data_IF_196621727981
#
_entry.id   IF_196621727981
#
_cell.length_a   1.000
_cell.length_b   1.000
_cell.length_c   1.000
_cell.angle_alpha   90.00
_cell.angle_beta   90.00
_cell.angle_gamma   90.00
#
_symmetry.space_group_name_H-M   'P 1'
#
loop_
_entity.id
_entity.type
_entity.pdbx_description
1 polymer ?
#
# COMPACT_ATOMS: atom_id res chain seq x y z
N UNK A 1 -4.60 -0.38 11.65
CA UNK A 1 -3.20 0.41 11.24
C UNK A 1 -2.79 0.50 10.75
N UNK A 2 -2.84 0.64 9.01
CA UNK A 2 -2.94 1.58 7.84
C UNK A 2 -3.52 2.69 7.95
N UNK A 3 -5.00 3.40 8.07
CA UNK A 3 -5.11 4.25 8.66
C UNK A 3 -4.93 4.82 9.62
N UNK A 4 -4.75 4.58 10.99
CA UNK A 4 -3.66 5.28 11.73
C UNK A 4 -2.79 5.66 11.54
N UNK A 5 -1.85 4.77 10.68
CA UNK A 5 -0.35 5.68 10.06
C UNK A 5 -0.77 6.64 9.14
N UNK A 6 -1.55 6.72 8.20
CA UNK A 6 -1.91 7.69 7.33
C UNK A 6 -2.31 8.92 8.05
N UNK A 7 -3.30 8.94 8.99
CA UNK A 7 -3.59 10.06 10.27
C UNK A 7 -2.59 10.85 11.05
N UNK A 8 -1.21 9.74 11.16
CA UNK A 8 0.01 10.38 11.63
C UNK A 8 0.91 10.32 10.65
N UNK A 9 1.11 10.51 9.52
CA UNK A 9 1.76 10.86 8.35
C UNK A 9 0.86 12.26 7.94
N UNK A 10 -0.43 12.25 8.22
CA UNK A 10 -0.91 13.52 7.72
C UNK A 10 -0.91 14.61 9.40
N UNK A 11 -0.15 14.86 10.16
CA UNK A 11 0.14 15.17 10.71
C UNK A 11 1.35 16.18 10.73
N UNK A 12 1.80 15.81 10.32
CA UNK A 12 3.32 16.19 9.87
C UNK A 12 3.11 17.01 8.70
N UNK A 13 1.52 17.34 8.07
CA UNK A 13 1.88 17.88 6.68
C UNK A 13 0.17 19.27 7.55
N UNK A 14 0.02 18.90 8.69
CA UNK A 14 -1.01 19.43 9.11
C UNK A 14 -2.53 19.59 8.82
N UNK A 15 -2.36 18.30 8.70
CA UNK A 15 -3.49 17.84 7.80
C UNK A 15 -4.08 16.99 8.96
N UNK A 16 -6.08 16.32 8.52
CA UNK A 16 -6.22 15.26 9.24
C UNK A 16 -6.92 15.55 10.74
N UNK A 17 -6.70 14.66 11.51
CA UNK A 17 -8.10 14.39 12.70
C UNK A 17 -6.64 14.72 13.73
N UNK A 18 -5.74 13.99 13.75
CA UNK A 18 -4.57 14.75 15.02
C UNK A 18 -4.23 16.06 14.76
N UNK A 19 -4.45 16.56 16.25
CA UNK A 19 -4.25 18.20 16.43
C UNK A 19 -2.92 18.00 17.43
N UNK A 20 -2.30 17.80 18.05
CA UNK A 20 -1.45 17.70 19.03
C UNK A 20 -0.51 16.27 19.22
N UNK A 21 0.84 16.78 19.54
CA UNK A 21 1.74 15.25 20.00
C UNK A 21 1.17 14.17 20.75
N UNK A 22 -0.03 14.45 21.87
CA UNK A 22 -1.02 13.21 23.04
C UNK A 22 -1.38 12.51 21.71
N UNK A 23 -2.03 13.17 20.64
CA UNK A 23 -2.69 12.66 19.77
C UNK A 23 -1.99 11.57 18.80
N UNK A 24 -0.79 12.05 18.36
CA UNK A 24 0.30 11.00 17.67
C UNK A 24 0.77 10.16 18.44
N UNK A 25 1.07 10.07 19.99
CA UNK A 25 1.31 9.02 20.79
C UNK A 25 0.14 8.35 21.36
N UNK A 26 -1.07 8.47 21.70
CA UNK A 26 -2.34 7.74 21.59
C UNK A 26 -2.73 6.75 20.20
N UNK A 27 -2.38 7.21 18.76
CA UNK A 27 -2.45 6.92 17.77
C UNK A 27 -1.23 5.66 17.89
N UNK A 28 -0.47 5.84 18.08
CA UNK A 28 1.17 5.17 17.99
C UNK A 28 0.99 3.60 19.17
N UNK A 29 0.47 4.14 20.49
CA UNK A 29 0.27 3.24 21.14
C UNK A 29 -1.08 1.84 20.81
N UNK A 30 -1.63 2.74 20.03
CA UNK A 30 -3.10 1.23 19.15
C UNK A 30 -2.76 0.96 17.82
N UNK A 31 -1.49 1.72 17.46
CA UNK A 31 -0.55 0.99 16.39
C UNK A 31 -0.33 -0.61 16.77
N UNK A 32 0.99 -0.17 18.31
CA UNK A 32 1.36 -1.27 18.94
C UNK A 32 0.52 -2.63 19.50
N UNK A 33 -0.69 -1.58 20.06
CA UNK A 33 -1.62 -2.99 20.10
C UNK A 33 -1.98 -3.76 19.60
N UNK A 34 -2.80 -3.42 18.50
CA UNK A 34 -3.13 -3.96 17.00
C UNK A 34 -2.16 -4.82 16.35
N UNK A 35 -0.66 -4.03 16.38
CA UNK A 35 0.40 -5.33 16.31
C UNK A 35 0.61 -6.64 17.16
N UNK A 36 0.79 -6.06 18.40
CA UNK A 36 0.43 -7.33 19.19
C UNK A 36 -0.95 -8.49 19.16
N UNK A 37 -1.68 -8.03 18.41
CA UNK A 37 -2.78 -8.56 18.11
C UNK A 37 -2.46 -9.36 16.91
N UNK A 38 -1.97 -8.76 16.03
CA UNK A 38 -1.45 -9.32 14.46
C UNK A 38 -0.57 -10.75 14.90
N UNK A 39 0.38 -10.40 15.82
CA UNK A 39 1.34 -11.10 16.53
C UNK A 39 1.17 -12.57 16.66
N UNK A 40 0.09 -12.73 17.95
CA UNK A 40 -1.23 -14.06 18.23
C UNK A 40 -1.84 -14.13 17.54
N UNK A 41 -2.18 -13.63 16.05
CA UNK A 41 -3.01 -14.49 15.07
C UNK A 41 -2.18 -15.26 14.12
N UNK A 42 -1.08 -14.38 13.49
CA UNK A 42 -0.08 -14.61 12.76
C UNK A 42 0.82 -16.24 13.40
N UNK A 43 0.88 -16.08 14.58
CA UNK A 43 1.49 -17.41 15.63
C UNK A 43 0.52 -18.52 14.95
N UNK A 44 -0.78 -18.39 15.29
CA UNK A 44 -1.96 -19.38 14.84
C UNK A 44 -1.33 -20.02 13.75
N UNK A 45 -1.42 -19.35 12.75
CA UNK A 45 -1.42 -19.83 11.06
C UNK A 45 -0.12 -20.05 11.12
N UNK A 46 0.60 -19.61 11.49
CA UNK A 46 2.58 -20.77 11.72
C UNK A 46 2.34 -22.06 12.56
N UNK A 47 1.51 -22.02 13.36
CA UNK A 47 1.39 -23.48 14.29
C UNK A 47 0.61 -24.71 13.36
N UNK A 48 -0.39 -24.01 12.05
CA UNK A 48 -0.90 -25.10 11.60
C UNK A 48 -0.14 -24.86 10.06
N UNK A 49 0.98 -24.12 9.48
CA UNK A 49 2.06 -24.32 8.44
C UNK A 49 2.45 -25.87 8.18
N UNK A 50 2.36 -26.23 7.46
CA UNK A 50 2.48 -27.80 7.01
C UNK A 50 4.19 -27.58 6.35
N UNK A 51 4.62 -26.43 5.49
CA UNK A 51 5.66 -26.08 5.47
C UNK A 51 6.52 -25.25 6.09
N UNK A 52 7.79 -26.05 6.47
CA UNK A 52 8.65 -25.73 7.24
C UNK A 52 9.15 -24.22 7.14
N UNK A 53 9.57 -24.01 5.54
CA UNK A 53 10.36 -22.68 5.14
C UNK A 53 9.65 -21.32 5.20
N UNK A 54 8.00 -21.86 4.60
CA UNK A 54 7.02 -20.87 5.11
C UNK A 54 6.50 -20.59 6.54
N UNK A 55 6.83 -21.44 7.48
CA UNK A 55 6.42 -21.36 8.95
C UNK A 55 7.55 -20.76 9.08
N UNK A 56 9.13 -20.40 8.84
CA UNK A 56 10.01 -19.49 9.61
C UNK A 56 10.29 -18.64 8.94
N UNK A 57 9.79 -18.36 7.48
CA UNK A 57 9.71 -16.85 7.00
C UNK A 57 8.48 -16.24 8.18
N UNK A 58 7.64 -16.93 8.10
CA UNK A 58 6.39 -16.19 8.58
C UNK A 58 6.71 -15.67 9.93
N UNK A 59 7.50 -16.39 10.87
CA UNK A 59 7.76 -16.45 12.57
C UNK A 59 9.20 -15.60 12.67
N UNK A 60 9.82 -15.11 11.55
CA UNK A 60 10.87 -13.85 11.36
C UNK A 60 9.88 -12.86 11.33
N UNK A 61 9.27 -12.72 10.86
CA UNK A 61 8.47 -11.28 10.48
C UNK A 61 7.51 -10.88 11.84
N UNK A 62 7.12 -12.10 12.67
CA UNK A 62 6.21 -11.93 13.47
C UNK A 62 7.42 -11.38 14.58
N UNK A 63 8.73 -12.07 14.39
CA UNK A 63 9.76 -11.54 15.87
C UNK A 63 9.98 -9.97 15.63
N UNK A 64 10.11 -9.74 14.00
CA UNK A 64 10.33 -8.19 14.30
C UNK A 64 9.03 -7.23 14.43
N UNK A 65 7.63 -8.12 14.10
CA UNK A 65 6.51 -7.38 15.00
C UNK A 65 6.98 -7.02 16.55
N UNK A 66 6.84 -8.26 16.93
CA UNK A 66 7.79 -7.77 18.66
C UNK A 66 7.88 -6.92 18.69
N UNK A 67 9.37 -6.95 17.85
CA UNK A 67 10.35 -6.17 18.12
C UNK A 67 9.99 -4.62 18.18
N UNK A 68 9.44 -4.20 17.33
CA UNK A 68 8.40 -2.71 16.55
C UNK A 68 7.77 -2.10 17.24
N UNK A 69 7.06 -3.21 18.16
CA UNK A 69 5.68 -2.77 18.98
C UNK A 69 5.90 -2.90 20.50
N UNK A 70 7.24 -2.99 21.07
CA UNK A 70 8.18 -2.76 21.69
C UNK A 70 8.25 -1.53 21.74
N UNK A 71 9.20 -1.06 21.34
CA UNK A 71 10.47 -0.12 20.40
C UNK A 71 8.92 1.07 20.49
N UNK A 72 8.20 0.98 20.00
CA UNK A 72 7.03 1.56 19.64
C UNK A 72 6.79 2.49 20.95
N UNK A 73 6.13 1.56 22.02
CA UNK A 73 5.61 1.23 22.81
C UNK A 73 6.91 2.33 23.88
N UNK A 74 8.12 2.13 24.10
CA UNK A 74 9.40 2.31 24.78
C UNK A 74 9.10 4.41 23.95
N UNK A 75 9.18 4.38 22.57
CA UNK A 75 8.94 5.84 21.66
C UNK A 75 7.81 6.30 22.57
N UNK A 76 6.72 6.08 22.85
CA UNK A 76 5.48 6.72 23.03
C UNK A 76 5.76 7.30 24.71
N UNK A 77 6.38 6.68 25.47
CA UNK A 77 6.55 7.44 26.92
C UNK A 77 7.62 8.43 26.92
N UNK A 78 8.08 8.57 25.90
CA UNK A 78 9.37 9.63 26.36
C UNK A 78 8.70 10.49 26.17
N UNK A 79 8.49 11.80 27.02
CA UNK A 79 7.71 13.18 27.25
C UNK A 79 8.80 13.83 26.44
N UNK A 80 8.00 14.48 25.28
CA UNK A 80 9.10 15.85 24.85
C UNK A 80 8.61 16.33 25.90
N UNK A 81 9.61 17.02 26.70
CA UNK A 81 10.05 17.97 27.20
C UNK A 81 9.87 19.54 26.90
N UNK A 82 9.55 20.15 26.87
CA UNK A 82 9.29 21.79 26.30
C UNK A 82 9.97 22.19 26.75
N UNK A 83 11.11 22.81 26.44
CA UNK A 83 12.18 24.12 27.06
C UNK A 83 11.83 24.93 26.41
N UNK A 84 11.59 26.17 27.35
CA UNK A 84 11.57 27.34 27.01
C UNK A 84 12.94 28.06 27.31
N UNK A 85 13.79 27.53 26.48
CA UNK A 85 15.07 28.26 26.37
C UNK A 85 15.02 29.37 25.38
N UNK A 86 15.14 30.60 25.97
CA UNK A 86 15.30 32.13 25.68
C UNK A 86 14.65 32.70 24.77
N UNK A 87 13.09 32.23 25.46
CA UNK A 87 12.18 33.47 24.52
C UNK A 87 12.09 33.19 22.79
N UNK A 88 12.72 31.84 22.15
CA UNK A 88 12.13 31.16 21.41
C UNK A 88 11.63 29.86 21.31
N UNK A 89 10.40 29.67 20.62
CA UNK A 89 9.85 28.49 21.13
C UNK A 89 10.27 27.25 20.15
N UNK A 90 11.26 26.87 20.37
CA UNK A 90 11.80 25.50 19.66
C UNK A 90 10.84 24.57 20.15
N UNK A 91 10.07 24.20 19.13
CA UNK A 91 9.41 23.08 18.97
C UNK A 91 9.81 21.52 19.41
N UNK A 92 10.27 21.22 20.51
CA UNK A 92 10.92 19.80 20.71
C UNK A 92 9.69 18.76 20.83
N UNK A 93 8.69 19.20 20.70
CA UNK A 93 6.83 18.42 20.65
C UNK A 93 7.43 17.66 18.94
N UNK A 94 7.40 18.84 17.66
CA UNK A 94 7.83 17.88 16.40
C UNK A 94 8.71 17.13 16.22
N UNK A 95 9.79 16.74 16.60
CA UNK A 95 10.63 15.95 16.00
C UNK A 95 10.81 14.69 17.42
N UNK A 96 9.73 14.88 18.47
CA UNK A 96 9.21 13.80 19.13
C UNK A 96 8.14 13.04 18.39
N UNK A 97 7.32 13.64 17.69
CA UNK A 97 6.48 13.28 17.16
C UNK A 97 7.03 12.35 15.79
N UNK A 98 8.11 12.90 14.74
CA UNK A 98 8.33 12.62 13.73
C UNK A 98 9.24 11.47 13.96
N UNK A 99 10.17 11.20 15.31
CA UNK A 99 10.58 9.54 15.80
C UNK A 99 9.34 8.87 16.31
N UNK A 100 8.31 9.36 16.22
CA UNK A 100 7.53 7.98 16.97
C UNK A 100 6.63 7.81 15.13
N UNK A 101 6.80 8.53 14.51
CA UNK A 101 6.12 8.60 13.24
C UNK A 101 6.60 7.21 12.19
N UNK A 102 8.75 7.64 12.94
CA UNK A 102 9.26 6.73 12.11
C UNK A 102 9.58 5.22 12.79
N UNK A 103 8.96 5.21 13.72
CA UNK A 103 9.19 4.17 14.20
C UNK A 103 7.97 2.90 14.36
N UNK A 104 6.62 3.79 14.13
CA UNK A 104 5.49 3.61 13.22
C UNK A 104 5.80 3.23 12.08
N UNK A 105 6.19 3.59 11.04
CA UNK A 105 6.26 2.98 9.85
C UNK A 105 7.14 1.87 9.71
N UNK A 106 8.32 1.56 10.49
CA UNK A 106 9.21 0.63 10.70
C UNK A 106 8.59 -0.63 10.96
N UNK A 107 7.04 -0.43 12.11
CA UNK A 107 6.62 -1.44 12.08
C UNK A 107 5.22 -1.93 11.24
N UNK A 108 4.63 -0.57 10.12
CA UNK A 108 3.82 -0.92 8.76
C UNK A 108 4.73 -2.09 8.20
N UNK A 109 6.35 -1.62 7.75
CA UNK A 109 6.88 -2.25 6.68
C UNK A 109 6.89 -3.68 6.84
N UNK A 110 6.83 -4.19 8.43
CA UNK A 110 7.19 -5.40 8.64
C UNK A 110 6.05 -6.22 8.79
N UNK A 111 4.82 -5.07 9.09
CA UNK A 111 3.37 -5.55 9.08
C UNK A 111 2.58 -6.02 7.23
N UNK A 112 3.14 -5.49 6.67
CA UNK A 112 2.98 -5.72 4.74
C UNK A 112 3.69 -7.23 4.93
N UNK A 113 4.99 -7.59 5.27
CA UNK A 113 5.74 -8.63 5.30
C UNK A 113 5.05 -9.99 5.74
N UNK A 114 4.74 -9.92 7.31
CA UNK A 114 4.15 -10.54 7.97
C UNK A 114 2.80 -11.30 7.20
N UNK A 115 1.84 -10.20 6.57
CA UNK A 115 0.46 -9.98 5.90
C UNK A 115 0.99 -11.51 4.86
N UNK A 116 1.49 -10.63 3.79
CA UNK A 116 2.22 -11.65 2.95
C UNK A 116 2.37 -13.00 3.05
N UNK A 117 3.44 -13.20 4.28
CA UNK A 117 3.97 -14.25 4.71
C UNK A 117 2.65 -15.19 5.41
N UNK A 118 1.84 -14.67 5.88
CA UNK A 118 0.74 -15.17 6.66
C UNK A 118 -0.45 -15.64 5.36
N UNK A 119 -0.16 -15.00 4.41
CA UNK A 119 -1.16 -15.62 3.25
C UNK A 119 -0.39 -16.66 2.88
N UNK A 120 0.50 -16.97 2.17
CA UNK A 120 1.44 -17.70 1.76
C UNK A 120 1.37 -19.19 2.87
N UNK A 121 1.30 -18.97 4.17
CA UNK A 121 1.68 -20.30 4.92
C UNK A 121 0.14 -20.70 4.89
N UNK A 122 -1.08 -20.06 5.17
CA UNK A 122 -2.58 -20.21 4.79
C UNK A 122 -2.79 -21.07 3.69
N UNK A 123 -2.20 -20.98 2.78
CA UNK A 123 -2.56 -21.69 1.32
C UNK A 123 -2.05 -22.74 1.06
N UNK A 124 -0.78 -23.07 1.42
CA UNK A 124 0.15 -24.44 2.36
C UNK A 124 -0.89 -25.47 3.02
N UNK A 125 -1.50 -24.66 3.74
CA UNK A 125 -2.30 -25.56 5.21
C UNK A 125 -3.55 -26.21 4.03
N UNK A 126 -4.27 -25.71 3.48
CA UNK A 126 -5.24 -25.94 2.35
C UNK A 126 -4.65 -27.16 1.62
N UNK A 127 -3.82 -27.53 1.00
CA UNK A 127 -3.33 -28.13 -0.06
C UNK A 127 -2.52 -29.24 0.85
N UNK A 128 -2.54 -29.48 1.72
CA UNK A 128 -2.01 -30.87 2.57
C UNK A 128 -3.03 -31.29 3.65
N UNK A 129 -4.27 -30.35 3.86
CA UNK A 129 -5.46 -31.35 4.58
C UNK A 129 -6.10 -31.88 3.99
N UNK A 130 -6.53 -31.24 3.05
CA UNK A 130 -8.38 -31.13 2.56
C UNK A 130 -9.14 -30.73 3.20
N UNK A 131 -10.17 -29.83 2.56
CA UNK A 131 -11.16 -28.39 3.40
C UNK A 131 -11.45 -28.95 4.32
N UNK A 132 -11.87 -30.07 4.59
CA UNK A 132 -13.26 -31.04 5.55
C UNK A 132 -12.84 -30.82 7.03
N UNK A 133 -11.78 -30.80 7.40
CA UNK A 133 -11.90 -31.25 8.94
C UNK A 133 -11.62 -30.94 9.95
N UNK A 134 -11.21 -28.88 9.99
CA UNK A 134 -10.84 -28.40 10.74
C UNK A 134 -12.15 -26.84 10.61
N UNK A 135 -12.67 -26.43 11.43
CA UNK A 135 -13.45 -24.96 10.97
C UNK A 135 -12.72 -24.04 10.67
N UNK A 136 -12.91 -23.21 9.66
CA UNK A 136 -11.70 -22.83 9.13
C UNK A 136 -10.66 -22.04 9.67
N UNK A 137 -9.44 -21.57 9.14
CA UNK A 137 -8.60 -20.67 9.55
C UNK A 137 -8.94 -19.58 10.44
N UNK A 138 -8.48 -19.16 11.26
CA UNK A 138 -9.09 -18.10 11.76
C UNK A 138 -9.14 -16.56 10.68
N UNK A 139 -9.17 -16.14 9.52
CA UNK A 139 -8.79 -15.70 9.10
C UNK A 139 -9.23 -16.13 7.52
N UNK A 140 -9.72 -15.19 6.76
CA UNK A 140 -10.51 -15.25 5.07
C UNK A 140 -10.28 -14.24 4.21
N UNK A 141 -9.17 -14.64 3.19
CA UNK A 141 -7.86 -13.87 2.22
C UNK A 141 -9.22 -13.10 0.88
N UNK A 142 -9.37 -12.07 1.00
CA UNK A 142 -9.73 -11.09 0.10
C UNK A 142 -8.65 -10.40 -0.42
N UNK A 143 -7.77 -11.31 -1.69
CA UNK A 143 -7.17 -10.58 -2.36
C UNK A 143 -7.26 -10.17 -3.94
N UNK A 144 -7.25 -8.55 -4.21
CA UNK A 144 -7.47 -8.35 -5.72
C UNK A 144 -5.78 -8.43 -6.40
N UNK A 145 -6.13 -9.30 -7.83
CA UNK A 145 -4.74 -9.08 -8.55
C UNK A 145 -4.27 -7.71 -8.51
N UNK A 146 -2.78 -7.73 -8.48
CA UNK A 146 -2.19 -6.62 -9.15
C UNK A 146 -2.42 -6.23 -10.36
N UNK A 147 -2.84 -4.67 -10.50
CA UNK A 147 -2.68 -4.14 -11.63
C UNK A 147 -1.26 -4.56 -12.91
N UNK A 148 -2.03 -4.45 -14.29
CA UNK A 148 -0.57 -4.74 -14.47
C UNK A 148 0.41 -3.29 -14.85
N UNK A 149 1.32 -3.43 -14.67
CA UNK A 149 2.55 -2.73 -15.07
C UNK A 149 2.54 -2.71 -16.49
N UNK A 150 2.44 -0.96 -17.12
CA UNK A 150 2.62 -1.08 -18.78
C UNK A 150 3.67 -1.30 -19.01
N UNK A 151 3.55 -2.13 -20.34
CA UNK A 151 5.13 -2.63 -20.68
C UNK A 151 6.22 -1.10 -21.17
N UNK A 152 5.53 -0.68 -21.56
CA UNK A 152 5.96 0.85 -22.18
C UNK A 152 5.62 1.88 -21.55
N UNK A 153 6.24 2.97 -21.05
CA UNK A 153 6.07 3.98 -20.35
C UNK A 153 5.75 4.84 -21.40
N UNK A 154 4.27 5.34 -21.71
CA UNK A 154 3.15 6.26 -22.37
C UNK A 154 3.80 7.57 -21.75
N UNK A 155 4.76 8.06 -22.83
CA UNK A 155 5.74 9.35 -22.48
C UNK A 155 3.62 10.38 -22.38
N UNK A 156 3.42 10.89 -21.39
CA UNK A 156 2.41 11.56 -21.13
C UNK A 156 2.43 12.58 -22.57
N UNK A 157 1.37 12.77 -23.54
CA UNK A 157 0.88 13.50 -24.16
C UNK A 157 1.29 14.83 -23.42
N UNK A 158 2.21 15.38 -23.41
CA UNK A 158 1.71 16.98 -23.10
C UNK A 158 0.91 17.87 -24.33
N UNK A 159 -0.36 18.18 -23.25
CA UNK A 159 -1.19 19.15 -24.21
C UNK A 159 -1.05 20.36 -25.45
N UNK A 160 0.81 20.16 -25.27
CA UNK A 160 1.13 21.14 -26.47
C UNK A 160 2.06 20.06 -27.32
N UNK A 161 1.71 19.31 -27.30
CA UNK A 161 2.06 19.10 -29.20
C UNK A 161 1.44 18.76 -30.22
N UNK A 162 1.66 20.78 -30.42
CA UNK A 162 1.33 20.71 -32.25
C UNK A 162 0.45 19.66 -33.07
N UNK A 163 -0.44 20.29 -33.52
CA UNK A 163 -1.78 19.61 -34.52
C UNK A 163 -0.81 19.24 -35.91
N UNK A 164 -0.40 18.58 -36.22
CA UNK A 164 0.23 18.02 -37.36
C UNK A 164 -1.27 17.47 -38.29
N UNK A 165 -1.82 18.48 -38.85
CA UNK A 165 -2.79 18.82 -40.21
C UNK A 165 -2.22 17.49 -41.13
N UNK A 166 -2.33 16.69 -41.05
CA UNK A 166 -2.64 15.06 -42.02
C UNK A 166 -3.52 15.54 -42.98
N UNK A 167 -3.05 16.25 -43.63
CA UNK A 167 -3.95 17.15 -45.25
C UNK A 167 -4.11 15.29 -46.00
N UNK A 168 -5.28 15.04 -46.15
CA UNK A 168 -5.85 14.08 -46.98
C UNK A 168 -7.49 14.00 -46.47
N UNK A 169 -8.12 14.93 -46.95
CA UNK A 169 -9.55 13.75 -46.67
C UNK A 169 -9.93 13.17 -47.66
N UNK A 170 -10.21 11.99 -47.73
CA UNK A 170 -10.59 10.84 -48.24
C UNK A 170 -12.14 11.33 -48.74
N UNK A 171 -12.53 11.85 -50.09
CA UNK A 171 -14.06 12.27 -50.55
C UNK A 171 -14.52 10.84 -50.79
N UNK A 172 -15.55 10.78 -50.51
CA UNK A 172 -16.52 9.39 -50.71
C UNK A 172 -16.95 9.69 -52.11
N UNK A 173 -16.14 9.18 -53.41
CA UNK A 173 -16.57 9.11 -54.17
C UNK A 173 -17.87 7.63 -55.22
N UNK A 174 -18.74 7.72 -55.01
CA UNK A 174 -19.80 7.20 -55.61
C UNK A 174 -19.66 6.36 -56.59
N UNK A 175 -18.93 5.13 -57.04
CA UNK A 175 -18.43 3.96 -57.77
C UNK A 175 -19.28 3.87 -58.83
N UNK A 176 -20.50 4.44 -59.41
CA UNK A 176 -21.10 4.41 -60.48
C UNK A 176 -20.57 5.84 -61.50
N UNK A 177 -20.46 7.39 -60.26
CA UNK A 177 -19.71 8.83 -60.61
C UNK A 177 -18.64 7.81 -61.65
N UNK A 178 -17.48 7.44 -60.61
CA UNK A 178 -16.53 7.15 -61.42
C UNK A 178 -16.41 6.53 -63.00
N UNK A 179 -17.50 5.46 -62.71
CA UNK A 179 -17.51 4.54 -63.88
C UNK A 179 -17.97 5.38 -65.25
N UNK A 180 -18.92 6.78 -64.61
CA UNK A 180 -19.59 7.35 -66.08
C UNK A 180 -18.64 8.14 -66.52
N UNK A 181 -17.54 8.47 -65.96
CA UNK A 181 -16.65 9.64 -66.43
C UNK A 181 -16.12 8.80 -67.73
N UNK A 182 -15.89 7.20 -67.41
CA UNK A 182 -14.90 6.64 -68.40
C UNK A 182 -15.30 5.92 -69.66
N UNK A 183 -16.89 5.90 -69.80
CA UNK A 183 -17.52 5.19 -70.92
C UNK A 183 -17.52 6.69 -72.00
N UNK A 184 -17.99 7.88 -71.85
CA UNK A 184 -17.45 9.40 -72.77
C UNK A 184 -16.55 8.97 -74.17
N UNK A 185 -15.59 8.06 -74.11
CA UNK A 185 -14.21 8.15 -75.21
C UNK A 185 -14.37 6.87 -76.16
N UNK A 186 -15.51 6.88 -76.11
CA UNK A 186 -15.83 5.88 -77.81
C UNK A 186 -16.94 5.94 -78.22
N UNK A 187 -16.64 7.37 -79.05
CA UNK A 187 -17.71 7.59 -80.44
C UNK A 187 -17.03 8.52 -81.15
N UNK A 188 -16.33 8.16 -82.06
CA UNK A 188 -15.65 8.51 -83.76
C UNK A 188 -16.21 7.91 -84.22
#
# INVERSE_FOLDING_TARGET
MCMIMMEMTDFTRGKGPLKNTSDVISAAKKIAEAGSRMDKLGRTIADHCPDSACKQDLLAYLQRIALYCHQLNICSKVKAEVQNLGGELVVSGVDSAMSLIQAAKNLMNAVVQTVKASYVASTKYQKSQGMASLNLPAVSWKMKAPEKKPLVKREKQDETQTKIKRASQKKHVNPVQALSEFRAMDSI
#
